data_IF_688097660081
#
_entry.id   IF_688097660081
#
_cell.length_a   1.000
_cell.length_b   1.000
_cell.length_c   1.000
_cell.angle_alpha   90.00
_cell.angle_beta   90.00
_cell.angle_gamma   90.00
#
_symmetry.space_group_name_H-M   'P 1'
#
loop_
_entity.id
_entity.type
_entity.pdbx_description
1 polymer ?
#
# COMPACT_ATOMS: atom_id res chain seq x y z
N UNK A 1 -5.13 12.24 -4.53
CA UNK A 1 -5.19 10.73 -5.13
C UNK A 1 -5.12 10.64 -6.12
N UNK A 2 -4.82 9.86 -6.70
CA UNK A 2 -4.78 9.90 -8.34
C UNK A 2 -5.83 9.04 -9.41
N UNK A 3 -6.26 7.77 -8.74
CA UNK A 3 -7.27 6.94 -8.99
C UNK A 3 -8.21 6.63 -8.14
N UNK A 4 -9.35 6.19 -8.31
CA UNK A 4 -10.47 4.97 -7.21
C UNK A 4 -11.65 4.78 -8.57
N UNK A 5 -11.55 3.52 -8.60
CA UNK A 5 -12.42 3.28 -9.41
C UNK A 5 -12.29 1.33 -9.49
N UNK A 6 -13.37 0.60 -9.98
CA UNK A 6 -12.97 -0.71 -10.43
C UNK A 6 -12.20 -0.56 -11.19
N UNK A 7 -11.45 -1.41 -11.28
CA UNK A 7 -10.66 -2.74 -12.33
C UNK A 7 -11.27 -4.03 -12.12
N UNK A 8 -11.75 -4.40 -13.29
CA UNK A 8 -12.17 -5.87 -13.81
C UNK A 8 -13.55 -6.23 -12.99
N UNK A 9 -13.15 -6.23 -11.34
CA UNK A 9 -14.38 -6.83 -10.55
C UNK A 9 -14.24 -6.12 -9.44
N UNK A 10 -13.33 -5.42 -8.68
CA UNK A 10 -13.18 -5.01 -7.60
C UNK A 10 -12.34 -3.38 -7.66
N UNK A 11 -13.20 -3.27 -6.53
CA UNK A 11 -12.31 -0.97 -6.63
C UNK A 11 -10.71 -1.26 -6.07
N UNK A 12 -10.24 -0.26 -6.35
CA UNK A 12 -9.05 -0.34 -6.33
C UNK A 12 -8.72 1.50 -6.48
N UNK A 13 -7.48 1.74 -5.37
CA UNK A 13 -7.03 3.78 -4.84
C UNK A 13 -5.89 3.37 -5.17
N UNK A 14 -5.32 4.32 -5.87
CA UNK A 14 -4.01 5.04 -6.19
C UNK A 14 -3.81 6.14 -5.41
N UNK A 15 -3.47 6.07 -4.35
CA UNK A 15 -2.26 7.37 -4.12
C UNK A 15 -1.18 7.85 -4.74
N UNK A 16 -1.44 9.01 -4.92
CA UNK A 16 -0.06 10.08 -5.71
C UNK A 16 0.76 10.39 -4.74
N UNK A 17 1.70 9.83 -4.12
CA UNK A 17 2.62 10.65 -3.11
C UNK A 17 3.75 12.37 -3.65
N UNK A 18 3.72 12.11 -4.79
CA UNK A 18 4.62 12.84 -5.42
C UNK A 18 5.88 12.09 -6.36
N UNK A 19 7.06 12.61 -6.34
CA UNK A 19 8.61 12.31 -6.68
C UNK A 19 8.38 10.66 -7.91
N UNK A 20 7.24 10.89 -8.29
CA UNK A 20 6.94 9.62 -9.13
C UNK A 20 6.39 8.33 -8.07
N UNK A 21 6.51 8.26 -7.13
CA UNK A 21 5.82 7.26 -5.88
C UNK A 21 4.82 7.12 -6.35
N UNK A 22 4.07 6.07 -6.67
CA UNK A 22 2.26 6.09 -6.36
C UNK A 22 1.97 4.15 -5.52
N UNK A 23 1.50 4.64 -4.68
CA UNK A 23 0.68 3.26 -3.86
C UNK A 23 -0.75 2.71 -4.11
N UNK A 24 -1.06 1.76 -4.78
CA UNK A 24 -2.40 1.32 -4.83
C UNK A 24 -2.75 0.05 -4.12
N UNK A 25 -3.80 -0.17 -3.54
CA UNK A 25 -5.05 -0.93 -2.61
C UNK A 25 -6.01 -1.35 -3.19
N UNK A 26 -5.82 -3.02 -3.29
CA UNK A 26 -7.65 -3.40 -4.11
C UNK A 26 -7.52 -4.58 -2.64
N UNK A 27 -8.60 -4.87 -2.44
CA UNK A 27 -9.45 -4.84 -3.07
C UNK A 27 -10.56 -3.73 -2.03
N UNK A 28 -10.72 -2.68 -2.07
CA UNK A 28 -11.52 -1.82 -0.49
C UNK A 28 -12.19 -0.79 -1.41
N UNK A 29 -12.80 -0.56 -0.27
CA UNK A 29 -14.18 0.41 -0.62
C UNK A 29 -13.68 1.89 0.18
N UNK A 30 -13.44 2.87 -1.00
CA UNK A 30 -12.80 4.16 -0.68
C UNK A 30 -13.88 5.09 0.12
N UNK A 31 -13.00 6.13 0.61
CA UNK A 31 -14.21 7.04 1.35
C UNK A 31 -13.54 8.56 1.00
N UNK A 32 -12.93 8.75 -0.36
CA UNK A 32 -12.37 9.64 -0.54
C UNK A 32 -12.50 9.55 -2.28
N UNK A 33 -12.23 10.23 -3.50
CA UNK A 33 -12.16 10.59 -4.90
C UNK A 33 -11.44 10.96 -5.58
N UNK A 34 -11.21 10.70 -7.07
CA UNK A 34 -10.12 11.20 -7.24
C UNK A 34 -9.71 12.79 -7.08
N UNK A 35 -8.67 13.55 -7.30
CA UNK A 35 -8.29 14.89 -7.26
C UNK A 35 -7.93 15.10 -5.37
N UNK A 36 -9.05 14.30 -4.49
CA UNK A 36 -8.41 14.56 -3.17
C UNK A 36 -7.13 14.58 -2.53
N UNK A 37 -6.80 15.68 -1.87
CA UNK A 37 -5.98 15.57 -0.98
C UNK A 37 -6.04 15.07 -0.06
N UNK A 38 -4.94 13.83 0.99
CA UNK A 38 -4.90 13.21 1.68
C UNK A 38 -3.87 13.45 2.63
N UNK A 39 -4.02 13.24 3.66
CA UNK A 39 -2.62 13.43 4.71
C UNK A 39 -2.40 11.89 5.59
N UNK A 40 -1.00 11.98 6.22
CA UNK A 40 -0.62 11.18 6.72
C UNK A 40 -1.57 10.66 8.05
N UNK A 41 -1.63 9.38 7.98
CA UNK A 41 -2.97 8.60 9.25
C UNK A 41 -4.22 8.93 8.59
N UNK A 42 -4.89 9.41 7.24
CA UNK A 42 -6.06 10.23 7.36
C UNK A 42 -6.23 8.25 6.82
N UNK A 43 -7.72 7.89 7.38
CA UNK A 43 -8.30 6.87 6.34
C UNK A 43 -8.47 7.33 5.14
N UNK A 44 -8.59 6.59 4.05
CA UNK A 44 -8.59 6.56 3.07
C UNK A 44 -9.98 5.35 2.43
N UNK A 45 -10.03 5.02 3.05
CA UNK A 45 -10.92 3.50 2.54
C UNK A 45 -10.76 2.28 3.64
N UNK A 46 -11.68 1.12 3.71
CA UNK A 46 -12.10 0.14 4.50
C UNK A 46 -11.46 -0.90 3.34
N UNK A 47 -11.21 -1.74 3.95
CA UNK A 47 -10.79 -3.46 3.07
C UNK A 47 -12.26 -3.70 2.82
N UNK A 48 -12.46 -4.35 1.19
CA UNK A 48 -13.92 -4.62 1.04
C UNK A 48 -13.85 -6.01 1.49
N UNK A 49 -15.29 -6.52 1.20
CA UNK A 49 -15.20 -7.89 1.48
C UNK A 49 -16.35 -8.54 0.15
N UNK A 50 -16.01 -9.39 -0.54
CA UNK A 50 -14.66 -9.77 0.16
C UNK A 50 -12.91 -9.70 -0.14
N UNK A 51 -12.39 -9.40 1.08
CA UNK A 51 -10.57 -9.29 0.71
C UNK A 51 -10.25 -10.06 -0.36
N UNK A 52 -8.81 -9.57 -0.09
CA UNK A 52 -7.74 -10.07 -1.10
C UNK A 52 -7.44 -11.27 -0.38
N UNK A 53 -6.90 -12.40 -1.97
CA UNK A 53 -6.29 -13.37 -0.69
C UNK A 53 -7.07 -14.78 -0.24
N UNK A 54 -6.65 -15.88 0.38
CA UNK A 54 -7.63 -16.47 1.08
C UNK A 54 -8.04 -16.34 2.34
N UNK A 55 -9.28 -16.69 3.01
CA UNK A 55 -10.00 -15.87 3.70
C UNK A 55 -10.49 -14.35 3.71
N UNK A 56 -10.18 -13.82 2.71
CA UNK A 56 -11.30 -12.70 2.14
C UNK A 56 -10.83 -11.72 2.96
N UNK A 57 -10.02 -10.77 4.37
CA UNK A 57 -9.96 -10.14 5.12
C UNK A 57 -8.47 -9.55 4.84
N UNK A 58 -7.51 -9.33 3.70
CA UNK A 58 -6.50 -8.81 3.57
C UNK A 58 -6.84 -7.85 2.53
N UNK A 59 -6.20 -6.77 2.02
CA UNK A 59 -5.61 -5.90 1.45
C UNK A 59 -4.32 -6.79 0.22
N UNK A 60 -4.27 -6.35 -0.91
CA UNK A 60 -2.69 -6.48 -1.52
C UNK A 60 -2.62 -4.66 -2.10
N UNK A 61 -1.01 -4.80 -1.49
CA UNK A 61 -0.49 -3.13 -1.49
C UNK A 61 0.43 -3.55 -2.78
N UNK A 62 0.60 -2.61 -3.73
CA UNK A 62 1.27 -1.96 -4.69
C UNK A 62 1.63 -0.67 -4.65
N UNK A 63 3.12 -1.01 -4.90
CA UNK A 63 3.97 0.68 -4.84
C UNK A 63 4.81 0.04 -6.32
N UNK A 64 4.74 1.74 -7.02
CA UNK A 64 5.30 1.95 -7.84
C UNK A 64 5.95 3.00 -8.22
N UNK A 65 7.67 2.98 -8.64
CA UNK A 65 8.64 3.91 -8.85
C UNK A 65 8.65 4.49 -10.10
N UNK A 66 8.12 5.48 -10.36
CA UNK A 66 8.36 6.14 -11.73
C UNK A 66 8.06 5.32 -13.33
N UNK A 67 6.78 5.04 -12.30
CA UNK A 67 6.29 3.64 -13.37
C UNK A 67 6.29 2.51 -13.03
N UNK A 68 7.40 1.96 -12.28
CA UNK A 68 7.76 0.66 -12.27
C UNK A 68 7.47 0.07 -10.73
N UNK A 69 6.84 -1.42 -10.93
CA UNK A 69 6.64 -1.51 -9.81
C UNK A 69 7.69 -2.22 -8.88
N UNK A 70 7.94 -1.74 -7.37
CA UNK A 70 8.89 -2.00 -6.56
C UNK A 70 8.50 -2.72 -5.34
N UNK A 71 9.55 -2.98 -4.79
CA UNK A 71 9.22 -3.98 -3.70
C UNK A 71 8.62 -3.02 -2.66
N UNK A 72 7.25 -3.28 -2.02
CA UNK A 72 6.64 -2.26 -1.20
C UNK A 72 7.52 -2.41 0.17
N UNK A 73 8.15 -3.38 0.73
CA UNK A 73 8.57 -3.34 2.32
C UNK A 73 9.45 -2.27 1.96
N UNK A 74 10.37 -1.99 1.18
CA UNK A 74 11.07 -0.97 1.16
C UNK A 74 10.93 0.49 2.14
N UNK A 75 9.74 0.40 1.73
CA UNK A 75 9.13 1.56 2.52
C UNK A 75 8.63 1.75 3.58
N UNK A 76 8.72 0.29 4.48
CA UNK A 76 7.86 0.49 5.43
C UNK A 76 8.84 -0.34 6.58
N UNK A 77 9.58 -1.11 6.14
CA UNK A 77 10.65 -2.31 6.81
C UNK A 77 12.10 -2.02 6.76
N UNK A 78 12.68 -1.92 7.93
CA UNK A 78 13.90 -2.21 7.83
C UNK A 78 14.78 -3.07 7.15
N UNK A 79 15.00 -2.84 5.81
CA UNK A 79 15.94 -4.25 5.11
C UNK A 79 17.39 -4.74 5.54
N UNK A 80 17.80 -3.47 6.61
CA UNK A 80 19.41 -3.95 6.61
C UNK A 80 19.35 -5.37 7.14
N UNK A 81 20.43 -6.21 6.78
CA UNK A 81 20.40 -7.45 7.53
C UNK A 81 20.44 -7.48 9.24
N UNK A 82 20.20 -8.44 9.62
CA UNK A 82 20.20 -8.73 11.26
C UNK A 82 21.66 -8.74 11.46
N UNK A 83 22.02 -7.75 11.97
CA UNK A 83 23.35 -8.00 13.21
C UNK A 83 23.42 -8.71 14.32
N UNK A 84 23.73 -9.75 14.29
CA UNK A 84 24.27 -10.18 15.27
C UNK A 84 25.35 -9.84 16.41
N UNK A 85 24.60 -9.44 17.59
CA UNK A 85 25.41 -8.70 18.76
C UNK A 85 26.43 -9.99 19.30
N UNK A 86 27.53 -9.31 20.11
CA UNK A 86 28.52 -10.38 20.43
C UNK A 86 27.45 -10.78 21.95
N UNK A 87 27.76 -12.18 22.33
CA UNK A 87 27.26 -13.15 23.46
C UNK A 87 28.09 -12.02 24.47
N UNK A 88 26.98 -11.03 25.40
CA UNK A 88 27.56 -10.30 26.77
C UNK A 88 28.38 -11.77 27.77
N UNK A 89 29.85 -11.36 27.79
CA UNK A 89 30.35 -11.80 28.44
C UNK A 89 31.37 -13.49 28.40
N UNK A 90 31.93 -13.58 27.00
CA UNK A 90 32.91 -14.69 26.47
C UNK A 90 34.46 -13.26 26.50
#
# INVERSE_FOLDING_TARGET
>A
MSFVGVVVDREVLTVDHGEGHKSSFEPVSSSVRVGDRVTRGQVIANVATPGHGPGGDAVHWGVRENGEYVNPLQFVADLRPSVLLPVPGE
#
